data_IF_041618872417
#
_entry.id   IF_041618872417
#
_cell.length_a   1.000
_cell.length_b   1.000
_cell.length_c   1.000
_cell.angle_alpha   90.00
_cell.angle_beta   90.00
_cell.angle_gamma   90.00
#
_symmetry.space_group_name_H-M   'P 1'
#
loop_
_entity.id
_entity.type
_entity.pdbx_description
1 polymer ?
#
# COMPACT_ATOMS: atom_id res chain seq x y z
N UNK A 1 -12.77 -13.93 -21.26
CA UNK A 1 -12.01 -14.19 -20.74
C UNK A 1 -11.92 -13.02 -19.62
N UNK A 2 -11.95 -13.05 -18.44
CA UNK A 2 -11.77 -11.54 -17.46
C UNK A 2 -10.66 -10.98 -17.76
N UNK A 3 -10.35 -9.95 -17.66
CA UNK A 3 -9.27 -9.10 -18.59
C UNK A 3 -7.96 -9.72 -17.65
N UNK A 4 -8.46 -9.76 -16.31
CA UNK A 4 -7.36 -9.30 -14.62
C UNK A 4 -6.19 -10.79 -15.30
N UNK A 5 -7.04 -11.84 -15.61
CA UNK A 5 -5.78 -13.19 -16.06
C UNK A 5 -4.72 -12.96 -16.82
N UNK A 6 -4.80 -11.45 -17.54
CA UNK A 6 -3.36 -11.11 -18.35
C UNK A 6 -2.58 -10.54 -17.75
N UNK A 7 -2.66 -9.76 -16.54
CA UNK A 7 -1.94 -9.23 -15.93
C UNK A 7 -1.12 -10.40 -15.23
N UNK A 8 0.40 -9.75 -14.68
CA UNK A 8 1.25 -10.26 -14.07
C UNK A 8 0.97 -10.10 -12.67
N UNK A 9 0.75 -8.90 -12.43
CA UNK A 9 0.48 -8.40 -11.03
C UNK A 9 -0.75 -7.73 -10.74
N UNK A 10 -1.62 -8.35 -9.50
CA UNK A 10 -2.65 -8.19 -8.89
C UNK A 10 -2.41 -7.23 -7.63
N UNK A 11 -2.91 -5.85 -7.47
CA UNK A 11 -2.65 -4.99 -6.57
C UNK A 11 -4.39 -4.64 -5.92
N UNK A 12 -4.28 -5.16 -4.64
CA UNK A 12 -6.01 -5.53 -4.29
C UNK A 12 -5.72 -4.62 -2.89
N UNK A 13 -6.08 -3.17 -3.01
CA UNK A 13 -6.49 -2.50 -1.59
C UNK A 13 -7.02 -3.18 -1.14
N UNK A 14 -7.02 -3.47 0.28
CA UNK A 14 -8.18 -3.86 1.21
C UNK A 14 -8.27 -3.13 2.56
N UNK A 15 -9.68 -2.60 3.01
CA UNK A 15 -9.92 -1.87 3.69
C UNK A 15 -10.49 -2.82 4.93
N UNK A 16 -10.00 -2.93 6.06
CA UNK A 16 -10.78 -3.79 7.08
C UNK A 16 -10.89 -2.38 8.49
N UNK A 17 -12.04 -1.75 8.45
CA UNK A 17 -12.48 -0.75 9.84
C UNK A 17 -11.65 0.43 9.01
N UNK A 18 -10.99 0.75 9.94
CA UNK A 18 -9.86 2.32 10.39
C UNK A 18 -8.98 1.54 9.52
N UNK A 19 -8.09 0.53 9.34
CA UNK A 19 -7.30 0.30 8.23
C UNK A 19 -6.94 -0.33 6.73
N UNK A 20 -5.76 -0.05 6.29
CA UNK A 20 -6.09 -0.09 5.03
C UNK A 20 -4.76 -1.39 4.89
N UNK A 21 -4.97 -2.38 4.21
CA UNK A 21 -3.92 -3.06 3.75
C UNK A 21 -3.72 -2.95 2.06
N UNK A 22 -2.45 -4.09 1.36
CA UNK A 22 -2.60 -4.40 0.09
C UNK A 22 -2.38 -5.89 0.15
N UNK A 23 -2.86 -6.04 -0.39
CA UNK A 23 -2.34 -8.11 -1.54
C UNK A 23 -2.10 -7.79 -2.27
N UNK A 24 -1.10 -8.47 -3.07
CA UNK A 24 -0.60 -8.29 -4.32
C UNK A 24 -0.36 -10.18 -4.56
N UNK A 25 -1.25 -10.24 -5.71
CA UNK A 25 -1.31 -11.50 -6.35
C UNK A 25 -0.47 -11.68 -7.70
N UNK A 26 0.71 -12.59 -7.47
CA UNK A 26 1.38 -13.24 -8.71
C UNK A 26 0.70 -14.20 -9.30
N UNK A 27 -0.18 -14.54 -10.32
CA UNK A 27 -0.95 -15.62 -10.44
C UNK A 27 -0.10 -16.29 -11.21
N UNK A 28 0.84 -15.96 -12.39
CA UNK A 28 1.49 -16.98 -13.11
C UNK A 28 2.55 -17.37 -11.70
N UNK A 29 3.09 -17.15 -10.65
CA UNK A 29 4.32 -17.48 -10.01
C UNK A 29 3.04 -18.49 -8.94
N UNK A 30 1.90 -18.40 -8.85
CA UNK A 30 1.05 -18.57 -7.64
C UNK A 30 1.17 -18.12 -6.05
N UNK A 31 1.83 -17.12 -5.74
CA UNK A 31 2.36 -15.93 -4.82
C UNK A 31 1.13 -15.13 -4.76
N UNK A 32 1.00 -14.91 -3.35
CA UNK A 32 0.26 -14.13 -2.58
C UNK A 32 1.24 -13.71 -1.51
N UNK A 33 1.15 -12.01 -1.22
CA UNK A 33 2.18 -11.59 -0.63
C UNK A 33 0.82 -10.44 -0.16
N UNK A 34 1.20 -10.39 1.67
CA UNK A 34 0.07 -9.85 2.30
C UNK A 34 1.02 -8.34 3.09
N UNK A 35 0.72 -6.86 2.63
CA UNK A 35 1.64 -5.75 3.16
C UNK A 35 0.16 -5.50 4.01
N UNK A 36 1.32 -5.36 5.66
CA UNK A 36 0.49 -4.30 6.65
C UNK A 36 1.29 -3.63 7.23
N UNK A 37 1.34 -2.15 7.13
CA UNK A 37 2.30 -1.28 8.05
C UNK A 37 1.92 -1.50 9.45
N UNK A 38 0.65 -2.45 10.33
CA UNK A 38 0.46 -2.10 11.65
C UNK A 38 1.35 -3.65 11.69
N UNK A 39 2.13 -4.46 11.03
CA UNK A 39 2.71 -5.88 11.78
C UNK A 39 1.12 -6.66 12.06
N UNK A 40 -0.18 -6.44 11.81
CA UNK A 40 -0.91 -7.51 12.30
C UNK A 40 -0.66 -6.72 13.99
N UNK A 41 -1.25 -6.00 14.62
CA UNK A 41 -1.05 -5.44 16.06
C UNK A 41 -2.03 -4.08 16.24
N UNK A 42 -2.96 -4.77 16.01
CA UNK A 42 -4.39 -3.29 16.02
C UNK A 42 -4.29 -2.56 17.67
N UNK A 43 -3.61 -2.84 18.52
CA UNK A 43 -3.39 -2.61 19.30
C UNK A 43 -1.77 -1.34 19.51
N UNK A 44 -1.13 -1.41 18.45
CA UNK A 44 -0.02 -0.49 18.66
C UNK A 44 -0.56 1.04 18.26
N UNK A 45 -1.61 1.40 18.20
CA UNK A 45 -2.44 2.32 18.33
C UNK A 45 -1.81 3.22 19.59
N UNK A 46 -1.54 2.56 20.82
CA UNK A 46 -0.84 3.68 21.78
C UNK A 46 -0.24 4.67 21.63
N UNK A 47 0.24 5.38 20.47
CA UNK A 47 0.46 6.51 20.17
C UNK A 47 -0.91 6.86 18.70
N UNK A 48 -1.80 7.88 19.55
CA UNK A 48 -2.66 8.33 19.02
C UNK A 48 -2.93 8.85 17.53
N UNK A 49 -1.42 9.14 17.15
CA UNK A 49 -0.90 9.46 16.01
C UNK A 49 -0.52 8.39 14.65
N UNK A 50 -0.61 7.56 14.92
CA UNK A 50 -0.10 6.52 14.05
C UNK A 50 -1.24 6.04 13.33
N UNK A 51 -2.31 5.67 13.46
CA UNK A 51 -3.46 5.37 12.98
C UNK A 51 -4.21 6.08 11.54
N UNK A 52 -3.28 6.84 11.23
CA UNK A 52 -3.55 7.94 9.62
C UNK A 52 -2.93 7.93 8.63
N UNK A 53 -1.53 6.66 8.52
CA UNK A 53 -0.71 6.56 7.79
C UNK A 53 -0.82 5.35 7.24
N UNK A 54 -1.62 4.04 7.36
CA UNK A 54 -1.66 2.90 6.49
C UNK A 54 -2.20 3.01 5.48
N UNK A 55 -3.13 3.95 4.80
CA UNK A 55 -4.11 4.90 3.35
C UNK A 55 -2.11 5.21 2.52
N UNK A 56 -1.55 5.32 3.35
CA UNK A 56 -0.37 5.92 2.01
C UNK A 56 0.75 5.06 2.35
N UNK A 57 0.90 4.18 3.44
CA UNK A 57 2.16 3.07 3.21
C UNK A 57 1.47 2.33 2.13
N UNK A 58 -0.03 1.80 1.91
CA UNK A 58 -0.32 1.15 0.97
C UNK A 58 0.28 1.88 -0.72
N UNK A 59 -0.12 3.25 -1.15
CA UNK A 59 0.08 3.87 -1.84
C UNK A 59 1.61 3.65 -2.45
N UNK A 60 2.11 3.95 -1.53
CA UNK A 60 3.76 3.85 -1.25
C UNK A 60 4.41 2.79 -1.92
N UNK A 61 4.04 1.30 -1.08
CA UNK A 61 3.96 -0.23 -1.80
C UNK A 61 3.53 -0.52 -3.24
N UNK A 62 2.56 0.40 -3.22
CA UNK A 62 1.85 -0.04 -4.84
C UNK A 62 2.48 0.32 -5.77
N UNK A 63 3.31 2.09 -5.65
CA UNK A 63 4.01 2.40 -6.48
C UNK A 63 5.37 1.59 -6.27
N UNK A 64 6.28 1.00 -5.51
CA UNK A 64 6.83 0.62 -5.54
C UNK A 64 7.19 -0.79 -6.78
N UNK A 65 6.48 -1.69 -6.34
CA UNK A 65 5.66 -2.76 -6.95
C UNK A 65 5.29 -2.15 -8.56
N UNK A 66 4.69 -1.15 -8.66
CA UNK A 66 4.20 -1.10 -10.35
C UNK A 66 5.08 -0.30 -11.08
N UNK A 67 6.25 0.36 -10.03
CA UNK A 67 7.40 1.17 -10.82
C UNK A 67 8.24 0.04 -11.14
N UNK A 68 8.66 -0.94 -10.17
CA UNK A 68 9.84 -2.09 -9.92
C UNK A 68 11.19 -1.07 -9.46
N UNK A 69 10.73 -0.38 -8.90
CA UNK A 69 11.91 1.13 -8.16
C UNK A 69 11.76 0.14 -7.00
N UNK A 70 13.48 -0.03 -6.44
CA UNK A 70 13.40 -0.52 -4.96
C UNK A 70 14.07 0.39 -4.23
N UNK A 71 12.98 1.43 -3.99
CA UNK A 71 12.98 2.67 -3.34
C UNK A 71 12.64 2.02 -1.74
N UNK A 72 13.10 2.95 -0.90
CA UNK A 72 13.58 2.48 0.81
C UNK A 72 12.67 3.69 1.12
N UNK A 73 11.15 3.42 1.90
CA UNK A 73 10.82 4.57 2.60
C UNK A 73 10.54 3.96 4.44
N UNK A 74 10.27 5.09 4.91
CA UNK A 74 10.11 4.78 6.35
C UNK A 74 8.73 5.51 6.54
N UNK A 75 8.42 5.26 8.15
CA UNK A 75 7.09 5.89 8.77
C UNK A 75 7.48 7.87 8.67
N UNK A 76 8.99 8.30 8.88
CA UNK A 76 8.90 9.71 8.87
C UNK A 76 8.90 10.20 7.59
N UNK A 77 8.62 9.40 6.41
CA UNK A 77 8.48 10.17 4.91
C UNK A 77 6.75 10.02 4.66
N UNK A 78 6.16 9.46 5.46
CA UNK A 78 4.48 9.11 4.80
C UNK A 78 3.74 10.62 5.03
N UNK A 79 4.22 11.68 5.57
CA UNK A 79 3.42 12.86 5.91
C UNK A 79 4.08 14.05 4.37
N UNK A 80 5.29 13.24 4.03
CA UNK A 80 5.73 13.90 2.04
C UNK A 80 5.29 13.00 1.16
N UNK A 81 5.51 11.90 1.36
CA UNK A 81 4.06 11.00 0.72
C UNK A 81 2.88 11.48 -0.13
N UNK A 82 2.24 11.57 1.38
CA UNK A 82 1.19 12.48 1.37
C UNK A 82 0.53 13.62 0.60
N UNK A 83 1.46 14.33 0.98
CA UNK A 83 1.16 16.02 0.46
C UNK A 83 1.75 15.56 -1.26
N UNK A 84 2.69 14.95 -1.63
CA UNK A 84 3.16 14.18 -3.24
C UNK A 84 1.39 13.98 -3.83
N UNK A 85 1.26 12.61 -2.73
CA UNK A 85 0.15 12.47 -3.43
C UNK A 85 -1.17 13.12 -3.89
N UNK A 86 -1.15 14.17 -3.05
CA UNK A 86 -2.29 15.11 -2.77
C UNK A 86 -2.32 15.83 -4.22
N UNK A 87 -0.57 16.44 -4.10
CA UNK A 87 -0.37 17.47 -5.71
C UNK A 87 -0.33 16.51 -7.20
N UNK A 88 0.41 15.36 -6.78
CA UNK A 88 -0.28 14.59 -8.12
C UNK A 88 -1.73 14.31 -8.42
N UNK A 89 -2.48 14.49 -7.38
CA UNK A 89 -4.11 14.02 -7.94
C UNK A 89 -4.86 15.80 -8.23
N UNK A 90 -4.15 16.49 -7.87
CA UNK A 90 -4.37 17.79 -8.67
C UNK A 90 -4.00 18.47 -9.31
N UNK A 91 -3.07 17.91 -9.76
CA UNK A 91 -2.30 18.46 -10.97
C UNK A 91 -2.53 17.39 -12.41
N UNK A 92 -3.35 16.47 -11.56
CA UNK A 92 -3.13 14.73 -13.05
C UNK A 92 -4.48 15.37 -13.90
#
# INVERSE_FOLDING_TARGET
>A
MFGAWTKDVWLIPINYCSHWTLLMVLPKKKIMIYFDSLLGNPNNDGNINAGGKCGVHICSWAYVIATGRMEHFQEKDMNNARKGIATYLAEA
#
